data_IF_393007194170
#
_entry.id   IF_393007194170
#
_cell.length_a   1.000
_cell.length_b   1.000
_cell.length_c   1.000
_cell.angle_alpha   90.00
_cell.angle_beta   90.00
_cell.angle_gamma   90.00
#
_symmetry.space_group_name_H-M   'P 1'
#
loop_
_entity.id
_entity.type
_entity.pdbx_description
1 polymer ?
#
# COMPACT_ATOMS: atom_id res chain seq x y z
N UNK A 1 -3.49 -17.64 -8.06
CA UNK A 1 -2.07 -16.50 -8.22
C UNK A 1 -1.37 -17.29 -9.48
N UNK A 2 -1.08 -18.65 -9.79
CA UNK A 2 -0.38 -18.70 -11.02
C UNK A 2 -1.67 -18.45 -12.41
N UNK A 3 -2.51 -18.55 -11.78
CA UNK A 3 -3.43 -17.96 -13.20
C UNK A 3 -3.31 -16.27 -13.46
N UNK A 4 -3.38 -15.77 -12.32
CA UNK A 4 -3.40 -14.04 -12.92
C UNK A 4 -1.67 -13.89 -13.07
N UNK A 5 -0.41 -14.41 -12.52
CA UNK A 5 0.93 -14.54 -13.36
C UNK A 5 0.83 -15.13 -14.96
N UNK A 6 0.05 -15.85 -15.13
CA UNK A 6 0.01 -16.47 -16.70
C UNK A 6 -0.95 -15.16 -17.73
N UNK A 7 -2.22 -14.72 -17.30
CA UNK A 7 -2.82 -13.41 -17.83
C UNK A 7 -2.26 -12.33 -17.71
N UNK A 8 -1.60 -12.04 -16.46
CA UNK A 8 -0.84 -10.76 -16.95
C UNK A 8 0.28 -10.82 -17.75
N UNK A 9 1.11 -11.70 -17.64
CA UNK A 9 2.04 -11.86 -18.78
C UNK A 9 1.37 -11.82 -20.23
N UNK A 10 0.50 -12.01 -20.49
CA UNK A 10 -0.24 -11.68 -21.50
C UNK A 10 -1.02 -10.47 -21.89
N UNK A 11 -1.02 -9.95 -20.93
CA UNK A 11 -1.99 -8.37 -20.58
C UNK A 11 -3.11 -8.58 -21.33
N UNK A 12 -3.62 -9.66 -20.63
CA UNK A 12 -5.07 -10.05 -21.34
C UNK A 12 -6.12 -9.36 -20.36
N UNK A 13 -7.61 -9.17 -20.88
CA UNK A 13 -8.61 -8.69 -20.65
C UNK A 13 -9.46 -9.48 -19.22
N UNK A 14 -8.65 -10.54 -19.13
CA UNK A 14 -8.98 -11.83 -17.87
C UNK A 14 -8.24 -11.13 -16.68
N UNK A 15 -6.85 -10.47 -16.79
CA UNK A 15 -6.13 -10.06 -15.89
C UNK A 15 -7.07 -9.44 -14.19
N UNK A 16 -8.47 -9.11 -15.10
CA UNK A 16 -9.17 -7.88 -14.02
C UNK A 16 -9.89 -9.55 -13.06
N UNK A 17 -10.81 -10.02 -13.79
CA UNK A 17 -11.06 -11.15 -13.44
C UNK A 17 -10.34 -12.21 -12.24
N UNK A 18 -9.31 -12.91 -12.69
CA UNK A 18 -7.59 -13.18 -11.54
C UNK A 18 -7.52 -12.50 -10.45
N UNK A 19 -7.44 -11.36 -10.97
CA UNK A 19 -7.08 -9.97 -9.56
C UNK A 19 -8.20 -10.09 -8.84
N UNK A 20 -9.14 -10.39 -9.47
CA UNK A 20 -10.80 -10.51 -8.50
C UNK A 20 -10.80 -11.86 -7.53
N UNK A 21 -10.01 -13.12 -7.92
CA UNK A 21 -10.27 -13.91 -7.47
C UNK A 21 -9.28 -13.82 -6.08
N UNK A 22 -7.92 -13.14 -6.47
CA UNK A 22 -7.39 -13.09 -5.60
C UNK A 22 -7.62 -12.33 -4.34
N UNK A 23 -8.04 -11.08 -4.75
CA UNK A 23 -8.67 -10.55 -3.46
C UNK A 23 -9.73 -11.25 -2.68
N UNK A 24 -10.86 -11.63 -3.69
CA UNK A 24 -11.70 -12.38 -3.11
C UNK A 24 -11.24 -13.45 -1.88
N UNK A 25 -10.17 -14.11 -2.25
CA UNK A 25 -9.39 -15.52 -1.58
C UNK A 25 -8.91 -14.61 -0.10
N UNK A 26 -8.02 -13.51 -0.70
CA UNK A 26 -7.61 -12.75 0.59
C UNK A 26 -8.74 -12.45 1.59
N UNK A 27 -9.47 -11.97 1.08
CA UNK A 27 -10.58 -11.42 2.29
C UNK A 27 -11.60 -12.43 2.97
N UNK A 28 -11.58 -13.79 2.42
CA UNK A 28 -12.26 -15.14 2.81
C UNK A 28 -10.96 -15.58 4.17
N UNK A 29 -9.63 -15.57 3.47
CA UNK A 29 -8.63 -15.84 4.70
C UNK A 29 -8.64 -15.19 5.54
N UNK A 30 -8.97 -13.46 5.70
CA UNK A 30 -9.00 -12.46 6.71
C UNK A 30 -10.22 -13.37 7.76
N UNK A 31 -10.85 -13.29 6.78
CA UNK A 31 -12.41 -13.63 7.53
C UNK A 31 -12.32 -15.31 8.68
N UNK A 32 -11.73 -16.35 8.07
CA UNK A 32 -11.03 -17.59 8.55
C UNK A 32 -10.44 -17.47 9.68
N UNK A 33 -9.14 -16.17 9.53
CA UNK A 33 -8.69 -16.05 10.70
C UNK A 33 -9.49 -15.14 11.84
N UNK A 34 -10.47 -14.63 11.73
CA UNK A 34 -11.39 -13.70 12.69
C UNK A 34 -10.90 -12.58 12.52
N UNK A 35 -10.21 -11.74 11.27
CA UNK A 35 -9.84 -10.80 11.01
C UNK A 35 -11.23 -9.87 9.91
N UNK A 36 -11.26 -8.54 10.41
CA UNK A 36 -12.31 -8.02 9.51
C UNK A 36 -11.80 -7.39 8.74
N UNK A 37 -11.87 -7.44 7.26
CA UNK A 37 -11.11 -7.47 6.27
C UNK A 37 -10.98 -5.97 6.05
N UNK A 38 -11.85 -5.39 6.22
CA UNK A 38 -12.32 -3.43 6.05
C UNK A 38 -11.83 -3.23 6.86
N UNK A 39 -12.10 -3.45 8.29
CA UNK A 39 -11.05 -2.78 9.70
C UNK A 39 -9.62 -2.75 9.29
N UNK A 40 -8.94 -3.97 9.00
CA UNK A 40 -7.95 -4.09 8.41
C UNK A 40 -7.43 -3.52 7.48
N UNK A 41 -7.91 -2.72 6.23
CA UNK A 41 -7.89 -2.53 4.91
C UNK A 41 -7.36 -0.57 5.69
N UNK A 42 -8.91 -0.55 6.35
CA UNK A 42 -9.09 1.09 6.89
C UNK A 42 -7.40 1.79 7.83
N UNK A 43 -7.13 0.47 9.05
CA UNK A 43 -6.07 0.90 9.08
C UNK A 43 -5.05 1.24 8.46
N UNK A 44 -4.79 0.16 7.62
CA UNK A 44 -3.93 0.46 6.20
C UNK A 44 -3.74 1.75 5.41
N UNK A 45 -4.90 2.06 5.17
CA UNK A 45 -4.89 3.26 4.83
C UNK A 45 -5.04 4.72 5.71
N UNK A 46 -4.95 4.33 6.95
CA UNK A 46 -5.00 5.68 7.96
C UNK A 46 -3.31 5.77 8.65
N UNK A 47 -2.91 4.57 8.26
CA UNK A 47 -1.26 4.20 8.50
C UNK A 47 -0.13 5.15 7.08
N UNK A 48 -0.75 4.96 5.88
CA UNK A 48 -0.57 5.36 4.88
C UNK A 48 -0.52 7.04 4.81
N UNK A 49 -1.26 7.12 5.04
CA UNK A 49 -1.79 9.35 5.13
C UNK A 49 -1.13 9.61 5.92
N UNK A 50 -0.88 8.93 7.27
CA UNK A 50 -0.24 9.68 8.50
C UNK A 50 1.63 9.55 7.71
N UNK A 51 1.97 8.50 6.86
CA UNK A 51 3.42 8.86 6.72
C UNK A 51 3.66 9.50 5.50
N UNK A 52 2.27 9.81 4.73
CA UNK A 52 2.32 10.42 3.16
C UNK A 52 2.36 11.91 3.59
N UNK A 53 1.62 12.47 4.92
CA UNK A 53 1.36 13.67 5.75
C UNK A 53 2.63 14.43 6.13
N UNK A 54 3.60 13.40 6.69
CA UNK A 54 4.85 13.28 7.45
C UNK A 54 5.79 13.29 6.02
N UNK A 55 6.24 12.93 5.06
CA UNK A 55 6.78 12.86 3.73
C UNK A 55 6.26 14.14 3.47
N UNK A 56 5.39 14.76 3.18
CA UNK A 56 4.80 15.88 2.68
C UNK A 56 5.47 16.81 3.53
N UNK A 57 5.21 17.02 4.97
CA UNK A 57 5.85 18.03 5.66
C UNK A 57 7.14 18.51 5.99
N UNK A 58 7.88 17.27 5.74
CA UNK A 58 9.32 17.29 5.76
C UNK A 58 10.45 17.58 4.45
N UNK A 59 9.45 16.95 3.38
CA UNK A 59 10.05 17.73 2.40
C UNK A 59 10.00 19.17 1.61
N UNK A 60 8.30 20.02 2.37
CA UNK A 60 8.10 21.47 2.46
C UNK A 60 9.46 21.72 3.18
N UNK A 61 9.73 21.66 4.79
CA UNK A 61 10.83 21.88 5.36
C UNK A 61 12.34 22.01 4.81
N UNK A 62 12.59 21.11 3.84
CA UNK A 62 13.61 21.25 3.36
C UNK A 62 13.60 21.90 1.74
N UNK A 63 12.18 22.54 1.65
CA UNK A 63 12.24 23.66 0.29
C UNK A 63 12.00 22.23 -0.84
N UNK A 64 11.71 21.51 -0.46
CA UNK A 64 11.61 20.51 -1.71
C UNK A 64 9.72 20.33 -2.09
N UNK A 65 9.37 20.56 -3.22
CA UNK A 65 8.05 19.59 -3.34
C UNK A 65 7.75 18.08 -4.23
N UNK A 66 6.99 17.74 -3.66
CA UNK A 66 6.96 15.74 -3.63
C UNK A 66 7.17 15.80 -5.05
N UNK A 67 6.27 16.64 -5.85
CA UNK A 67 6.33 16.40 -7.63
C UNK A 67 7.80 16.30 -8.13
N UNK A 68 8.77 16.49 -7.81
CA UNK A 68 9.80 16.76 -8.02
C UNK A 68 11.16 15.68 -7.28
N UNK A 69 10.31 14.85 -6.44
CA UNK A 69 11.55 14.28 -5.78
C UNK A 69 11.24 12.68 -6.49
N UNK A 70 12.26 11.99 -6.23
CA UNK A 70 12.81 10.43 -6.51
C UNK A 70 12.24 9.93 -5.30
N UNK A 71 11.96 9.09 -6.21
CA UNK A 71 11.49 7.56 -5.13
C UNK A 71 12.20 7.28 -4.31
N UNK A 72 13.69 7.59 -4.70
CA UNK A 72 14.71 7.15 -2.98
C UNK A 72 14.57 7.99 -2.58
N UNK A 73 14.92 9.24 -2.88
CA UNK A 73 14.41 10.49 -1.86
C UNK A 73 13.20 10.38 -0.95
N UNK A 74 12.39 10.03 -1.42
CA UNK A 74 10.55 9.59 -0.80
C UNK A 74 10.84 8.32 0.13
N UNK A 75 11.74 7.40 -0.33
CA UNK A 75 11.46 6.32 0.87
C UNK A 75 12.47 6.73 1.77
N UNK A 76 13.55 7.52 2.30
CA UNK A 76 14.01 7.97 2.94
C UNK A 76 12.98 8.72 4.20
N UNK A 77 12.42 9.85 3.92
CA UNK A 77 11.31 10.24 4.91
C UNK A 77 10.39 9.12 5.26
N UNK A 78 9.83 8.54 3.95
CA UNK A 78 9.00 7.06 4.22
C UNK A 78 9.35 6.17 5.75
N UNK A 79 10.71 5.93 5.15
CA UNK A 79 11.22 4.89 6.49
C UNK A 79 11.45 5.78 7.66
N UNK A 80 11.89 6.84 7.62
CA UNK A 80 11.75 7.94 8.75
C UNK A 80 10.10 7.92 9.59
N UNK A 81 9.02 8.03 8.41
CA UNK A 81 7.52 8.02 9.17
C UNK A 81 7.12 6.81 9.68
N UNK A 82 7.52 5.28 9.28
CA UNK A 82 8.01 4.39 9.69
C UNK A 82 8.24 4.07 11.44
N UNK A 83 9.10 4.65 11.29
CA UNK A 83 9.90 4.12 12.78
C UNK A 83 8.40 5.32 13.89
N UNK A 84 8.26 6.40 13.61
CA UNK A 84 7.40 7.47 14.34
C UNK A 84 6.04 6.49 14.21
N UNK A 85 5.61 5.65 13.66
CA UNK A 85 4.38 5.38 13.64
C UNK A 85 3.78 3.95 14.06
N UNK A 86 5.57 3.15 14.20
CA UNK A 86 5.33 2.22 15.07
C UNK A 86 5.09 2.12 16.56
N UNK A 87 3.43 2.01 16.60
CA UNK A 87 2.79 1.55 17.69
C UNK A 87 3.35 0.38 18.76
N UNK A 88 4.64 0.96 19.87
CA UNK A 88 4.01 -0.21 20.45
C UNK A 88 2.62 -0.61 21.44
#
# INVERSE_FOLDING_TARGET
LQEFKHEAAKQSDKMQDEFGDLLFSLVNYARFEGINPETALEMTNKKFIRRFNYLESEAKKAGKNLADMTLAEMDVYWNEAKTLTSEK
#
